data_IF_968581753042
#
_entry.id   IF_968581753042
#
_cell.length_a   1.000
_cell.length_b   1.000
_cell.length_c   1.000
_cell.angle_alpha   90.00
_cell.angle_beta   90.00
_cell.angle_gamma   90.00
#
_symmetry.space_group_name_H-M   'P 1'
#
loop_
_entity.id
_entity.type
_entity.pdbx_description
1 polymer ?
#
# COMPACT_ATOMS: atom_id res chain seq x y z
N UNK A 1 -21.95 11.61 2.32
CA UNK A 1 -21.42 12.45 1.78
C UNK A 1 -20.13 12.76 2.23
N UNK A 2 -18.92 12.16 1.79
CA UNK A 2 -17.37 11.84 2.69
C UNK A 2 -16.73 13.23 2.84
N UNK A 3 -16.74 13.72 3.61
CA UNK A 3 -16.22 15.79 3.61
C UNK A 3 -14.99 15.93 3.48
N UNK A 4 -13.49 14.68 3.91
CA UNK A 4 -12.53 14.77 4.04
C UNK A 4 -11.75 15.17 2.27
N UNK A 5 -11.12 15.49 2.63
CA UNK A 5 -9.92 15.94 0.81
C UNK A 5 -9.73 14.42 0.73
N UNK A 6 -9.34 13.98 -0.52
CA UNK A 6 -8.32 13.08 -0.58
C UNK A 6 -7.07 13.23 -0.81
N UNK A 7 -6.22 11.95 -0.84
CA UNK A 7 -4.75 13.07 -0.56
C UNK A 7 -4.09 11.55 -2.13
N UNK A 8 -2.99 12.19 -2.49
CA UNK A 8 -2.36 11.29 -3.24
C UNK A 8 -1.08 10.09 -2.17
N UNK A 9 -0.88 9.43 -2.32
CA UNK A 9 -0.36 8.31 -1.83
C UNK A 9 1.03 7.54 -1.90
N UNK A 10 1.65 7.58 -1.50
CA UNK A 10 3.00 7.03 -1.69
C UNK A 10 2.31 6.08 -0.25
N UNK A 11 1.87 4.37 -0.52
CA UNK A 11 2.10 3.33 0.85
C UNK A 11 3.01 2.26 0.09
N UNK A 12 3.53 1.62 1.62
CA UNK A 12 3.96 0.98 1.17
C UNK A 12 3.19 -0.72 1.67
N UNK A 13 2.86 -1.60 0.79
CA UNK A 13 2.28 -2.80 1.15
C UNK A 13 3.49 -3.92 1.82
N UNK A 14 2.97 -4.55 2.39
CA UNK A 14 3.89 -5.99 3.39
C UNK A 14 3.55 -7.20 3.46
N UNK A 15 3.47 -8.43 2.92
CA UNK A 15 3.13 -9.61 3.31
C UNK A 15 3.62 -10.23 4.23
N UNK A 16 4.83 -10.64 4.42
CA UNK A 16 5.25 -11.54 5.72
C UNK A 16 6.36 -10.95 6.35
N UNK A 17 7.01 -9.86 6.00
CA UNK A 17 8.10 -9.05 6.81
C UNK A 17 7.43 -8.17 8.03
N UNK A 18 8.16 -7.56 9.11
CA UNK A 18 7.68 -6.47 9.55
C UNK A 18 7.30 -5.41 9.27
N UNK A 19 6.32 -4.57 10.35
CA UNK A 19 6.40 -3.06 10.28
C UNK A 19 7.75 -1.81 10.50
N UNK A 20 9.01 -2.41 10.01
CA UNK A 20 10.25 -1.86 10.17
C UNK A 20 9.89 -0.99 9.43
N UNK A 21 10.62 0.55 9.47
CA UNK A 21 10.90 1.37 8.45
C UNK A 21 10.76 0.63 6.96
N UNK A 22 10.89 0.69 5.77
CA UNK A 22 10.86 0.32 4.89
C UNK A 22 12.33 -0.02 3.71
N UNK A 23 12.93 -0.55 4.68
CA UNK A 23 14.42 -0.84 4.01
C UNK A 23 14.55 -2.37 3.11
N UNK A 24 14.67 -1.32 2.26
CA UNK A 24 14.88 -2.23 0.96
C UNK A 24 16.11 -3.92 0.67
N UNK A 25 15.82 -4.50 0.75
CA UNK A 25 16.51 -5.52 0.34
C UNK A 25 17.35 -5.59 -1.21
N UNK A 26 18.35 -4.62 -1.54
CA UNK A 26 19.10 -4.20 -2.56
C UNK A 26 19.21 -5.24 -3.85
N UNK A 27 19.13 -7.01 -3.25
CA UNK A 27 19.69 -7.66 -4.46
C UNK A 27 18.48 -8.25 -4.99
N UNK A 28 16.88 -7.87 -3.96
CA UNK A 28 15.65 -8.48 -4.31
C UNK A 28 14.99 -7.47 -5.17
N UNK A 29 15.49 -6.19 -4.61
CA UNK A 29 14.54 -4.80 -5.34
C UNK A 29 14.22 -4.82 -6.92
N UNK A 30 13.36 -4.72 -7.09
CA UNK A 30 12.55 -3.92 -8.51
C UNK A 30 12.07 -2.55 -8.47
N UNK A 31 12.52 -1.81 -9.36
CA UNK A 31 11.73 -1.03 -9.90
C UNK A 31 11.30 -0.95 -10.94
N UNK A 32 9.94 -0.44 -11.01
CA UNK A 32 8.87 -0.29 -11.75
C UNK A 32 9.53 0.79 -12.99
N UNK A 33 9.49 0.55 -14.30
CA UNK A 33 9.77 1.16 -15.47
C UNK A 33 8.70 1.90 -15.92
N UNK A 34 7.41 0.97 -16.14
CA UNK A 34 6.13 1.41 -16.59
C UNK A 34 5.17 0.25 -16.58
N UNK A 35 4.00 0.41 -16.39
CA UNK A 35 2.94 -0.47 -16.23
C UNK A 35 2.37 -0.50 -17.82
N UNK A 36 2.58 -2.02 -18.60
CA UNK A 36 2.57 -1.67 -19.77
C UNK A 36 0.98 -2.30 -20.05
N UNK A 37 0.07 -2.86 -18.96
CA UNK A 37 -1.15 -2.83 -18.91
C UNK A 37 -1.76 -3.13 -17.63
N UNK A 38 -2.56 -2.83 -17.26
CA UNK A 38 -3.95 -2.99 -15.91
C UNK A 38 -5.13 -3.09 -16.14
N UNK A 39 -6.14 -3.92 -15.60
CA UNK A 39 -7.33 -4.09 -15.66
C UNK A 39 -7.88 -4.79 -13.83
N UNK A 40 -8.85 -4.68 -13.88
CA UNK A 40 -9.73 -4.91 -12.27
C UNK A 40 -10.53 -5.74 -12.59
N UNK A 41 -10.93 -6.77 -12.09
CA UNK A 41 -12.13 -7.93 -12.46
C UNK A 41 -12.26 -8.51 -10.97
N UNK A 42 -13.74 -8.85 -10.73
CA UNK A 42 -14.29 -9.71 -9.49
C UNK A 42 -13.74 -11.11 -9.89
N UNK A 43 -13.24 -11.79 -9.33
CA UNK A 43 -12.96 -13.63 -9.17
C UNK A 43 -13.21 -14.31 -7.97
N UNK A 44 -13.82 -15.00 -8.10
CA UNK A 44 -14.25 -15.52 -6.34
C UNK A 44 -15.27 -15.15 -6.00
N UNK A 45 -15.89 -13.78 -6.35
CA UNK A 45 -16.78 -12.94 -4.81
C UNK A 45 -15.48 -11.54 -4.95
N UNK A 46 -14.03 -11.71 -4.77
CA UNK A 46 -13.37 -11.22 -4.23
C UNK A 46 -12.73 -10.43 -5.10
N UNK A 47 -12.28 -9.17 -5.22
CA UNK A 47 -12.39 -7.98 -6.24
C UNK A 47 -10.66 -8.12 -6.58
N UNK A 48 -9.88 -8.19 -7.57
CA UNK A 48 -8.58 -8.15 -7.81
C UNK A 48 -8.18 -6.90 -8.83
N UNK A 49 -7.21 -6.73 -8.51
CA UNK A 49 -6.83 -5.74 -9.81
C UNK A 49 -5.02 -6.20 -10.33
N UNK A 50 -4.60 -6.78 -11.66
CA UNK A 50 -4.05 -7.30 -12.21
C UNK A 50 -3.18 -6.07 -13.14
N UNK A 51 -2.16 -6.59 -13.86
CA UNK A 51 -0.83 -6.03 -13.66
C UNK A 51 0.37 -6.25 -14.84
N UNK A 52 0.03 -5.64 -15.87
CA UNK A 52 1.56 -6.35 -16.51
C UNK A 52 2.68 -4.95 -16.25
N UNK A 53 3.78 -5.13 -15.67
CA UNK A 53 4.76 -4.41 -14.81
C UNK A 53 5.96 -4.62 -15.71
N UNK A 54 6.71 -3.61 -16.29
CA UNK A 54 8.23 -3.88 -17.36
C UNK A 54 9.16 -3.06 -15.67
N UNK A 55 10.20 -4.15 -15.49
CA UNK A 55 11.29 -3.48 -14.76
C UNK A 55 11.88 -2.43 -15.06
N UNK A 56 13.33 -1.39 -14.41
CA UNK A 56 14.03 -1.08 -14.61
C UNK A 56 15.21 -1.89 -15.35
N UNK A 57 15.69 -3.14 -15.02
CA UNK A 57 16.03 -4.56 -15.44
C UNK A 57 15.69 -4.90 -16.57
N UNK A 58 14.83 -4.89 -17.33
CA UNK A 58 14.21 -5.23 -18.41
C UNK A 58 13.43 -6.55 -18.00
N UNK A 59 13.14 -6.83 -16.70
CA UNK A 59 12.05 -7.87 -16.65
C UNK A 59 10.30 -7.68 -16.74
N UNK A 60 9.35 -8.23 -17.78
CA UNK A 60 8.08 -8.18 -17.89
C UNK A 60 7.79 -9.46 -16.47
N UNK A 61 7.26 -8.47 -15.91
CA UNK A 61 6.33 -9.77 -15.10
C UNK A 61 4.81 -9.49 -14.64
N UNK A 62 4.45 -10.44 -14.33
CA UNK A 62 2.46 -10.30 -14.33
C UNK A 62 2.10 -9.93 -12.82
N UNK A 63 1.49 -9.21 -12.12
CA UNK A 63 1.26 -8.95 -11.41
C UNK A 63 -0.06 -9.40 -10.54
N UNK A 64 -0.71 -9.41 -9.61
CA UNK A 64 -2.03 -9.37 -9.13
C UNK A 64 -2.46 -9.03 -7.63
N UNK A 65 -3.14 -7.68 -7.40
CA UNK A 65 -3.30 -7.29 -5.99
C UNK A 65 -4.78 -7.92 -5.59
N UNK A 66 -4.88 -8.27 -4.53
CA UNK A 66 -5.62 -8.29 -3.71
C UNK A 66 -6.43 -7.14 -2.91
N UNK A 67 -7.32 -6.60 -3.11
CA UNK A 67 -7.83 -5.46 -3.17
C UNK A 67 -8.72 -5.42 -1.53
N UNK A 68 -9.34 -6.83 -1.08
CA UNK A 68 -10.23 -6.71 0.44
C UNK A 68 -8.57 -6.78 0.92
N UNK A 69 -7.86 -8.26 0.58
CA UNK A 69 -6.73 -8.58 1.82
C UNK A 69 -5.53 -7.58 2.08
N UNK A 70 -5.50 -6.76 1.01
CA UNK A 70 -4.22 -5.90 0.53
C UNK A 70 -3.15 -6.33 0.28
N UNK A 71 -3.06 -7.63 -0.53
CA UNK A 71 -1.71 -9.02 -0.70
C UNK A 71 -1.46 -8.45 -1.75
N UNK A 72 -0.31 -8.37 -2.44
CA UNK A 72 0.02 -7.98 -3.50
C UNK A 72 1.14 -9.76 -3.65
N UNK A 73 0.80 -10.20 -5.20
CA UNK A 73 1.56 -11.24 -5.38
C UNK A 73 1.88 -11.79 -6.88
N UNK A 74 2.76 -12.07 -7.25
CA UNK A 74 3.24 -12.96 -8.53
C UNK A 74 2.39 -13.68 -9.23
N UNK A 75 1.91 -13.57 -10.25
CA UNK A 75 1.60 -14.42 -11.27
C UNK A 75 2.79 -15.81 -11.79
N UNK A 76 2.32 -16.72 -11.60
CA UNK A 76 3.33 -17.55 -11.53
C UNK A 76 3.40 -17.83 -13.26
N UNK A 77 4.75 -17.84 -13.19
CA UNK A 77 5.34 -17.25 -14.88
C UNK A 77 7.01 -18.27 -14.45
N UNK A 78 7.71 -18.47 -15.77
CA UNK A 78 9.17 -19.74 -15.46
C UNK A 78 10.12 -18.35 -15.27
N UNK A 79 10.80 -18.80 -14.91
CA UNK A 79 12.28 -18.46 -14.23
C UNK A 79 12.00 -17.76 -12.46
N UNK A 80 10.41 -16.84 -12.56
CA UNK A 80 9.99 -17.26 -11.16
C UNK A 80 9.65 -17.97 -10.15
N UNK A 81 9.62 -19.22 -10.59
CA UNK A 81 9.38 -20.29 -9.40
C UNK A 81 9.76 -20.00 -8.04
N UNK A 82 8.87 -20.21 -7.05
CA UNK A 82 9.37 -20.24 -5.75
C UNK A 82 9.39 -18.90 -5.31
N UNK A 83 9.40 -17.86 -5.89
CA UNK A 83 9.46 -16.15 -5.75
C UNK A 83 8.38 -15.67 -5.60
N UNK A 84 8.49 -14.76 -4.38
CA UNK A 84 7.45 -14.02 -4.05
C UNK A 84 7.56 -12.71 -3.76
N UNK A 85 6.56 -12.06 -3.50
CA UNK A 85 6.87 -10.67 -2.82
C UNK A 85 5.96 -10.11 -1.85
N UNK A 86 7.35 -9.52 -1.27
CA UNK A 86 7.22 -9.09 0.31
C UNK A 86 6.66 -8.11 0.69
N UNK A 87 7.54 -7.51 -0.24
CA UNK A 87 7.12 -5.59 -0.07
C UNK A 87 6.85 -5.05 -1.77
N UNK A 88 5.95 -4.23 -1.29
CA UNK A 88 5.41 -3.27 -2.22
C UNK A 88 5.27 -2.05 -2.53
N UNK A 89 6.13 -0.95 -2.79
CA UNK A 89 5.74 0.42 -2.60
C UNK A 89 4.86 0.54 -3.89
N UNK A 90 3.89 1.35 -3.68
CA UNK A 90 2.66 1.47 -4.44
C UNK A 90 2.38 3.21 -4.77
N UNK A 91 1.62 3.55 -5.80
CA UNK A 91 1.55 5.02 -5.62
C UNK A 91 -0.17 5.00 -6.03
N UNK A 92 -1.02 5.81 -5.00
CA UNK A 92 -2.18 5.49 -4.70
C UNK A 92 -2.71 7.15 -5.11
N UNK A 93 -3.89 7.08 -6.27
CA UNK A 93 -3.53 8.07 -6.66
C UNK A 93 -4.94 8.94 -6.64
N UNK A 94 -5.12 10.00 -5.86
CA UNK A 94 -6.13 11.00 -6.08
C UNK A 94 -7.25 11.11 -7.07
N UNK A 95 -8.43 10.75 -7.10
CA UNK A 95 -9.03 10.87 -8.02
C UNK A 95 -10.44 11.44 -8.44
N UNK A 96 -10.60 11.90 -9.66
CA UNK A 96 -12.27 11.83 -10.23
C UNK A 96 -12.17 11.25 -11.88
N UNK A 97 -11.67 11.31 -12.51
CA UNK A 97 -11.62 10.67 -13.60
C UNK A 97 -10.90 9.29 -14.69
N UNK A 98 -10.43 8.42 -14.30
CA UNK A 98 -9.87 7.13 -14.51
C UNK A 98 -10.68 6.16 -14.95
N UNK A 99 -9.97 5.03 -15.90
CA UNK A 99 -10.54 3.89 -16.37
C UNK A 99 -11.16 3.24 -15.73
N UNK A 100 -10.39 2.71 -14.17
CA UNK A 100 -10.73 1.41 -13.46
C UNK A 100 -9.63 1.75 -12.41
N UNK A 101 -9.93 1.18 -11.55
CA UNK A 101 -9.65 0.87 -10.07
C UNK A 101 -8.01 0.45 -9.84
N UNK A 102 -7.73 -0.20 -10.73
CA UNK A 102 -6.07 -0.47 -11.32
C UNK A 102 -5.08 0.20 -11.30
N UNK A 103 -6.30 1.43 -12.66
CA UNK A 103 -5.01 2.76 -12.42
C UNK A 103 -4.86 3.46 -11.76
N UNK A 104 -5.56 3.30 -10.26
CA UNK A 104 -5.44 4.23 -9.49
C UNK A 104 -4.40 3.64 -8.13
N UNK A 105 -4.08 2.94 -8.53
CA UNK A 105 -2.92 2.09 -7.78
C UNK A 105 -2.10 1.14 -8.45
N UNK A 106 -0.78 2.34 -8.17
CA UNK A 106 0.29 1.78 -9.12
C UNK A 106 1.06 1.10 -8.97
N UNK A 107 2.09 -0.01 -9.11
CA UNK A 107 3.36 -0.39 -8.40
C UNK A 107 4.59 0.78 -8.85
N UNK A 108 5.28 0.76 -7.65
CA UNK A 108 5.94 1.88 -8.39
C UNK A 108 6.94 1.45 -7.81
N UNK A 109 7.90 0.18 -7.02
CA UNK A 109 8.72 -0.63 -6.22
C UNK A 109 8.42 -2.18 -5.79
N UNK A 110 9.04 -3.37 -5.95
CA UNK A 110 8.73 -4.39 -4.81
C UNK A 110 10.16 -5.12 -4.75
N UNK A 111 9.61 -6.14 -3.51
CA UNK A 111 11.13 -7.24 -3.69
C UNK A 111 10.40 -7.95 -4.18
N UNK A 112 11.20 -9.05 -4.48
CA UNK A 112 11.09 -10.25 -5.29
C UNK A 112 12.19 -11.29 -4.69
N UNK A 113 11.49 -11.95 -4.09
CA UNK A 113 12.71 -13.13 -3.43
C UNK A 113 12.22 -14.58 -3.50
N UNK A 114 13.01 -15.34 -2.68
CA UNK A 114 12.60 -16.71 -2.75
C UNK A 114 11.83 -16.46 -1.08
N UNK A 115 10.68 -17.91 -1.86
CA UNK A 115 9.45 -17.71 -1.18
C UNK A 115 10.38 -18.01 0.88
N UNK A 116 10.98 -19.29 1.04
CA UNK A 116 11.87 -19.48 2.37
C UNK A 116 12.20 -17.94 2.60
N UNK A 117 12.87 -17.54 2.00
CA UNK A 117 13.65 -16.40 2.78
C UNK A 117 12.79 -15.04 2.73
N UNK A 118 11.22 -15.09 1.95
CA UNK A 118 10.53 -14.31 2.80
C UNK A 118 9.55 -14.62 3.96
N UNK A 119 9.21 -15.97 4.11
CA UNK A 119 8.67 -16.35 5.17
C UNK A 119 9.60 -16.62 6.09
N UNK A 120 10.59 -16.68 6.42
CA UNK A 120 11.75 -16.89 7.44
C UNK A 120 11.20 -16.21 8.84
N UNK A 121 10.44 -15.47 8.82
CA UNK A 121 10.05 -15.05 10.35
C UNK A 121 8.45 -14.68 10.22
N UNK A 122 7.93 -15.85 9.29
CA UNK A 122 6.38 -15.89 9.06
C UNK A 122 5.92 -17.05 10.29
N UNK A 123 5.07 -16.64 11.10
CA UNK A 123 4.26 -17.73 12.42
C UNK A 123 3.15 -18.46 11.54
N UNK A 124 2.73 -18.27 10.07
CA UNK A 124 1.69 -19.23 9.78
C UNK A 124 0.36 -18.00 10.01
N UNK A 125 0.53 -17.09 10.70
CA UNK A 125 -1.03 -16.24 10.88
C UNK A 125 -0.46 -14.91 9.74
N UNK A 126 -1.44 -14.36 8.65
CA UNK A 126 -1.71 -13.76 8.26
C UNK A 126 -1.99 -12.46 9.41
N UNK A 127 -1.04 -11.36 8.83
CA UNK A 127 -1.18 -9.77 9.76
C UNK A 127 -2.84 -9.16 9.73
N UNK A 128 -2.91 -8.65 11.05
CA UNK A 128 -4.27 -7.66 10.87
C UNK A 128 -4.02 -6.88 9.70
N UNK A 129 -5.46 -6.73 9.06
CA UNK A 129 -5.12 -5.97 7.70
C UNK A 129 -4.76 -4.50 7.71
N UNK A 130 -4.81 -3.42 8.99
CA UNK A 130 -3.78 -2.68 9.22
C UNK A 130 -2.97 -2.64 9.10
N UNK A 131 -2.35 -3.81 9.54
CA UNK A 131 -0.53 -4.03 9.86
C UNK A 131 -0.08 -4.51 8.04
N UNK A 132 -0.86 -4.92 7.31
CA UNK A 132 -0.78 -5.02 5.42
C UNK A 132 -0.19 -3.92 4.98
N UNK A 133 -0.88 -3.05 4.83
CA UNK A 133 -0.17 -1.46 4.29
C UNK A 133 -0.24 -0.34 5.55
N UNK A 134 0.86 0.20 4.94
CA UNK A 134 1.36 1.47 5.83
C UNK A 134 1.51 2.54 4.78
N UNK A 135 1.28 4.45 5.16
CA UNK A 135 1.78 4.94 5.23
C UNK A 135 3.08 5.59 4.62
N UNK A 136 3.68 5.70 3.54
CA UNK A 136 5.45 5.50 3.53
C UNK A 136 5.42 7.94 3.07
N UNK A 137 4.43 8.30 2.27
CA UNK A 137 4.87 9.41 2.01
C UNK A 137 3.14 9.95 1.06
N UNK A 138 2.90 11.44 1.21
CA UNK A 138 1.53 11.86 1.08
C UNK A 138 1.92 13.31 0.70
N UNK A 139 0.69 13.58 -0.20
CA UNK A 139 0.28 14.73 -0.69
C UNK A 139 -1.33 15.28 -0.80
N UNK A 140 -1.52 16.64 -0.67
CA UNK A 140 -2.54 16.90 -0.42
C UNK A 140 -2.63 18.38 -1.53
N UNK A 141 -3.64 19.24 -1.68
CA UNK A 141 -3.74 20.38 -2.26
C UNK A 141 -2.93 21.19 -1.50
N UNK A 142 -3.09 20.93 -0.05
CA UNK A 142 -2.23 21.80 0.70
C UNK A 142 -0.75 21.94 1.11
N UNK A 143 -0.74 20.57 0.97
CA UNK A 143 0.74 19.64 1.80
C UNK A 143 1.37 19.22 0.55
N UNK A 144 2.46 19.81 0.14
CA UNK A 144 3.01 19.59 -1.01
C UNK A 144 3.98 17.79 -1.15
N UNK A 145 4.13 17.46 -0.04
CA UNK A 145 5.03 16.10 -0.15
C UNK A 145 5.40 16.40 1.59
N UNK A 146 4.83 15.41 2.27
CA UNK A 146 4.93 15.11 3.90
C UNK A 146 5.45 13.14 3.71
N UNK A 147 7.03 13.29 4.49
CA UNK A 147 7.49 11.93 4.26
C UNK A 147 7.04 11.59 5.76
N UNK A 148 6.60 9.98 5.86
CA UNK A 148 5.95 9.26 6.70
C UNK A 148 7.25 9.25 7.54
N UNK A 149 7.76 9.56 9.22
CA UNK A 149 9.02 9.06 9.73
C UNK A 149 8.06 7.85 11.09
N UNK A 150 6.69 8.10 11.39
CA UNK A 150 6.40 7.74 12.34
C UNK A 150 4.84 7.10 12.22
N UNK A 151 4.34 6.41 12.90
CA UNK A 151 3.09 6.06 12.72
C UNK A 151 2.51 5.67 14.29
N UNK A 152 2.30 6.34 15.53
CA UNK A 152 2.26 6.33 16.53
C UNK A 152 0.61 5.32 17.13
N UNK A 153 0.03 5.55 15.94
CA UNK A 153 -1.45 4.84 16.51
C UNK A 153 -1.87 4.40 14.94
N UNK A 154 -2.49 3.26 15.04
CA UNK A 154 -3.33 2.60 13.87
C UNK A 154 -4.61 1.76 14.15
N UNK A 155 -5.68 1.39 13.37
CA UNK A 155 -6.47 0.72 14.24
C UNK A 155 -7.38 0.69 13.07
N UNK A 156 -8.51 0.01 13.12
CA UNK A 156 -9.61 -0.84 11.53
C UNK A 156 -11.21 -0.30 12.24
N UNK A 157 -11.36 0.88 11.48
CA UNK A 157 -13.38 0.72 11.86
C UNK A 157 -13.64 -0.24 11.14
N UNK A 158 -14.97 -0.61 11.66
CA UNK A 158 -15.56 -1.10 10.47
C UNK A 158 -16.88 -0.38 10.63
N UNK A 159 -17.22 0.43 9.33
CA UNK A 159 -18.08 1.12 9.34
C UNK A 159 -18.92 0.53 8.27
N UNK A 160 -20.49 0.27 8.73
CA UNK A 160 -21.70 -0.15 8.00
C UNK A 160 -21.43 -1.05 6.99
N UNK A 161 -20.76 -0.76 5.72
CA UNK A 161 -21.06 -1.29 4.64
C UNK A 161 -18.97 -1.41 4.22
N UNK A 162 -18.29 -0.92 4.73
CA UNK A 162 -16.74 -0.79 4.39
C UNK A 162 -15.88 -0.84 5.75
N UNK A 163 -14.83 -0.92 5.62
CA UNK A 163 -13.58 -1.11 6.72
C UNK A 163 -12.53 0.18 6.66
N UNK A 164 -12.52 1.07 7.20
CA UNK A 164 -11.67 2.43 7.16
C UNK A 164 -10.53 2.13 8.25
N UNK A 165 -8.99 1.60 7.65
CA UNK A 165 -8.01 1.71 8.04
C UNK A 165 -7.29 3.12 8.46
N UNK A 166 -6.98 3.43 9.84
CA UNK A 166 -7.15 4.76 10.68
C UNK A 166 -5.50 4.92 10.76
N UNK A 167 -4.71 5.65 10.33
CA UNK A 167 -3.50 5.80 10.37
C UNK A 167 -3.49 7.35 11.41
N UNK A 168 -2.55 7.40 12.21
CA UNK A 168 -2.10 8.69 13.05
C UNK A 168 -0.41 8.14 12.53
N UNK A 169 -0.33 9.51 11.69
CA UNK A 169 0.92 9.38 11.47
C UNK A 169 1.86 10.86 12.00
N UNK A 170 3.15 10.63 12.21
CA UNK A 170 4.57 11.43 12.78
C UNK A 170 4.87 11.72 10.75
N UNK A 171 5.30 12.87 10.75
CA UNK A 171 5.63 13.78 9.40
C UNK A 171 7.51 13.92 9.88
N UNK A 172 8.20 14.32 8.99
CA UNK A 172 9.74 14.61 8.63
C UNK A 172 9.53 15.64 8.75
N UNK A 173 8.53 16.88 9.07
CA UNK A 173 8.87 18.10 9.65
C UNK A 173 7.84 17.76 11.49
N UNK A 174 7.82 16.89 11.93
CA UNK A 174 7.24 16.37 13.00
C UNK A 174 6.09 16.89 13.05
N UNK A 175 5.41 16.52 12.10
CA UNK A 175 3.45 17.12 12.04
C UNK A 175 2.61 16.05 12.23
N UNK A 176 1.92 16.10 13.06
CA UNK A 176 1.22 14.77 12.98
C UNK A 176 -0.73 15.10 12.39
N UNK A 177 -0.66 13.92 11.57
CA UNK A 177 -2.03 13.71 10.83
C UNK A 177 -2.67 11.94 10.76
N UNK A 178 -4.03 12.69 10.95
CA UNK A 178 -4.91 11.72 10.83
C UNK A 178 -5.13 11.05 9.49
N UNK A 179 -4.51 9.62 8.63
CA UNK A 179 -4.92 9.29 7.69
C UNK A 179 -5.86 8.31 7.50
N UNK A 180 -6.80 8.17 6.53
CA UNK A 180 -7.61 7.02 6.75
C UNK A 180 -7.48 6.21 5.43
N UNK A 181 -7.81 5.32 5.26
CA UNK A 181 -8.03 4.50 4.33
C UNK A 181 -9.15 4.05 3.90
N UNK A 182 -9.99 3.66 3.30
CA UNK A 182 -11.09 3.81 2.73
C UNK A 182 -11.76 2.40 2.16
N UNK A 183 -11.33 1.23 2.42
CA UNK A 183 -10.73 -0.37 1.60
C UNK A 183 -11.81 -0.51 0.28
N UNK A 184 -13.34 -0.31 0.51
CA UNK A 184 -14.06 -0.48 -0.75
C UNK A 184 -13.89 0.71 -1.98
N UNK A 185 -13.31 1.83 -1.64
CA UNK A 185 -12.86 2.94 -2.18
C UNK A 185 -11.99 3.11 -3.14
N UNK A 186 -10.62 2.54 -2.35
CA UNK A 186 -9.67 2.20 -2.67
C UNK A 186 -8.99 3.93 -2.53
N UNK A 187 -9.50 4.35 -1.09
CA UNK A 187 -9.04 6.28 -1.25
C UNK A 187 -8.49 6.18 0.17
N UNK A 188 -7.11 7.25 -0.14
CA UNK A 188 -6.76 7.67 1.09
C UNK A 188 -7.51 8.92 1.51
N UNK A 189 -7.48 9.70 2.51
CA UNK A 189 -8.49 10.82 2.96
C UNK A 189 -7.29 10.96 4.29
N UNK A 190 -7.26 12.37 4.34
CA UNK A 190 -6.36 13.29 5.13
C UNK A 190 -7.87 13.80 6.03
N UNK A 191 -7.98 13.27 7.68
CA UNK A 191 -9.00 13.70 8.03
C UNK A 191 -8.68 15.25 8.83
N UNK A 192 -7.54 15.55 9.35
CA UNK A 192 -7.31 16.65 10.33
C UNK A 192 -5.58 16.55 10.54
N UNK A 193 -5.73 17.50 10.75
CA UNK A 193 -3.77 17.73 11.32
C UNK A 193 -4.01 17.96 12.93
N UNK A 194 -3.37 16.77 13.53
CA UNK A 194 -3.50 16.15 15.04
C UNK A 194 -2.14 17.18 15.33
N UNK A 195 -2.70 17.52 16.74
CA UNK A 195 -1.83 18.65 17.81
C UNK A 195 -1.43 17.20 18.74
N UNK A 196 -0.31 17.22 19.05
CA UNK A 196 0.70 16.05 19.89
C UNK A 196 -0.10 16.19 21.29
N UNK A 197 -0.31 17.37 21.68
CA UNK A 197 -0.50 17.76 23.43
C UNK A 197 -1.71 17.07 23.60
N UNK A 198 -2.71 17.52 22.89
CA UNK A 198 -4.25 16.78 23.08
C UNK A 198 -4.25 15.60 22.65
N UNK A 199 -3.49 15.25 21.69
CA UNK A 199 -4.18 13.37 21.47
C UNK A 199 -3.08 12.42 22.22
N UNK A 200 -1.94 13.13 21.94
CA UNK A 200 -1.12 11.70 22.72
C UNK A 200 -1.08 12.56 24.59
N UNK A 201 -2.06 12.64 24.92
CA UNK A 201 -2.77 12.30 26.78
C UNK A 201 -1.87 11.38 27.27
N UNK A 202 -0.70 11.60 27.67
CA UNK A 202 -0.08 10.52 29.04
C UNK A 202 -0.18 10.22 30.14
#
# INVERSE_FOLDING_TARGET
>A
MNKFPLVDMLAVFTRYGGIEPPYWRKLYQRDVAHVRSCHSKVQGGIRKSFYTVETKSGDILDLVFDEEELLWSLIPQPGYEGKTIDRMLVYVQRHKHLPSRAHRIVPYRFELLPEELAKKHYDGTERPLIQRMQPYRFQSGKINSAQVIGIPTRHTENVMITKELNYVVETDEHRFFHLVYILDQLDWRMMQEVDEEFFFVK
#
